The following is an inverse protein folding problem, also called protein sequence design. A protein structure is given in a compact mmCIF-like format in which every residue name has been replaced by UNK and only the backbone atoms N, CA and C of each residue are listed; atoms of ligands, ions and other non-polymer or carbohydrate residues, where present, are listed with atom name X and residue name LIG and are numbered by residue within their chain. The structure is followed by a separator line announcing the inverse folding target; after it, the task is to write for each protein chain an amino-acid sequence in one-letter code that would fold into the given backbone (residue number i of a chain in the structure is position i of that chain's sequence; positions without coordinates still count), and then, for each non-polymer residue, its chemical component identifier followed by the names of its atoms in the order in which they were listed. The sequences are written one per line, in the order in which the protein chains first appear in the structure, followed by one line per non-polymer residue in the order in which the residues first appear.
data_IF_900346691196
#
_entry.id   IF_900346691196
#
_cell.length_a   1.000
_cell.length_b   1.000
_cell.length_c   1.000
_cell.angle_alpha   90.00
_cell.angle_beta   90.00
_cell.angle_gamma   90.00
#
_symmetry.space_group_name_H-M   'P 1'
#
loop_
_entity.id
_entity.type
_entity.pdbx_description
1 polymer ?
#
# COMPACT_ATOMS: atom_id res chain seq x y z
N UNK A 1 -1.98 -9.02 -11.46
CA UNK A 1 -0.82 -7.63 -11.12
C UNK A 1 0.65 -7.81 -11.57
N UNK A 2 1.25 -6.77 -11.99
CA UNK A 2 2.63 -7.03 -11.77
C UNK A 2 3.15 -6.67 -10.08
N UNK A 3 4.24 -7.91 -9.89
CA UNK A 3 4.67 -7.25 -8.45
C UNK A 3 5.29 -6.46 -8.24
N UNK A 4 5.12 -5.56 -7.55
CA UNK A 4 5.53 -4.30 -6.93
C UNK A 4 6.72 -4.32 -5.84
N UNK A 5 8.03 -3.76 -6.21
CA UNK A 5 9.05 -3.91 -5.61
C UNK A 5 10.02 -2.16 -5.44
N UNK A 6 10.65 -2.62 -4.62
CA UNK A 6 11.85 -1.87 -4.38
C UNK A 6 12.22 -1.15 -5.72
N UNK A 7 12.29 -0.32 -6.20
CA UNK A 7 12.72 0.05 -7.88
C UNK A 7 11.39 0.03 -8.81
N UNK A 8 9.82 -0.33 -8.12
CA UNK A 8 9.02 -0.48 -9.38
C UNK A 8 8.78 1.06 -9.40
N UNK A 9 8.55 1.35 -10.61
CA UNK A 9 7.77 2.73 -11.55
C UNK A 9 6.05 2.69 -12.15
N UNK A 10 5.65 3.47 -12.31
CA UNK A 10 4.35 3.71 -12.83
C UNK A 10 3.27 4.08 -12.54
N UNK A 11 2.03 3.72 -12.77
CA UNK A 11 1.09 3.95 -12.02
C UNK A 11 0.29 3.29 -11.18
N UNK A 12 0.84 1.76 -11.60
CA UNK A 12 0.40 0.96 -10.57
C UNK A 12 0.93 1.06 -9.03
N UNK A 13 1.99 1.84 -8.89
CA UNK A 13 2.56 2.35 -7.62
C UNK A 13 2.25 3.77 -7.18
N UNK A 14 1.73 4.46 -8.01
CA UNK A 14 1.23 5.43 -7.69
C UNK A 14 -0.03 5.04 -6.98
N UNK A 15 -0.86 4.29 -7.57
CA UNK A 15 -2.21 3.68 -7.14
C UNK A 15 -2.00 3.32 -5.39
N UNK A 16 -1.04 2.32 -5.90
CA UNK A 16 -0.53 1.93 -4.10
C UNK A 16 -0.39 3.36 -3.14
N UNK A 17 0.29 3.99 -3.48
CA UNK A 17 0.66 5.06 -2.39
C UNK A 17 -0.56 5.99 -2.43
N UNK A 18 -1.58 6.20 -3.37
CA UNK A 18 -2.51 6.65 -3.17
C UNK A 18 -3.70 5.80 -1.91
N UNK A 19 -3.53 4.75 -2.15
CA UNK A 19 -4.35 4.08 -0.88
C UNK A 19 -3.43 3.96 0.29
N UNK A 20 -2.40 3.72 0.28
CA UNK A 20 -1.89 3.57 1.60
C UNK A 20 -1.97 5.15 2.44
N UNK A 21 -1.56 6.18 1.58
CA UNK A 21 -2.12 7.74 2.11
C UNK A 21 -3.81 7.58 2.55
N UNK A 22 -4.64 7.34 1.60
CA UNK A 22 -6.03 7.11 2.19
C UNK A 22 -6.31 6.53 3.43
N UNK A 23 -5.84 4.89 3.72
CA UNK A 23 -5.71 4.30 4.97
C UNK A 23 -4.76 4.99 6.16
N UNK A 24 -4.16 5.83 5.76
CA UNK A 24 -3.12 6.71 7.17
C UNK A 24 -1.80 6.76 7.09
N UNK A 25 -0.73 6.09 6.18
CA UNK A 25 0.32 6.68 6.36
C UNK A 25 0.78 7.82 5.16
N UNK A 26 1.81 8.63 6.09
CA UNK A 26 1.98 9.83 5.35
C UNK A 26 3.16 9.51 4.30
N UNK A 27 2.58 9.43 3.03
CA UNK A 27 3.54 9.07 1.92
C UNK A 27 2.88 10.38 0.61
N UNK A 28 3.75 10.51 0.01
CA UNK A 28 3.37 10.76 -1.13
C UNK A 28 3.44 9.98 -2.57
N UNK A 29 2.36 10.40 -3.01
CA UNK A 29 2.29 9.52 -4.63
C UNK A 29 3.13 9.72 -5.67
N UNK A 30 4.52 9.89 -5.50
CA UNK A 30 5.47 9.87 -6.37
C UNK A 30 5.19 9.14 -7.73
N UNK A 31 4.77 8.03 -7.65
CA UNK A 31 4.69 6.68 -8.91
C UNK A 31 6.34 6.11 -8.78
N UNK A 32 6.45 6.27 -7.64
CA UNK A 32 8.27 5.52 -7.63
C UNK A 32 7.77 4.76 -6.49
N UNK A 33 8.68 3.44 -6.59
CA UNK A 33 8.16 2.21 -5.12
C UNK A 33 9.80 3.05 -4.77
N UNK A 34 9.84 4.02 -3.66
CA UNK A 34 10.88 3.96 -3.01
C UNK A 34 11.33 3.54 -1.17
N UNK A 35 12.31 4.11 -0.91
CA UNK A 35 12.12 3.29 0.57
C UNK A 35 11.04 4.04 1.52
N UNK A 36 10.58 4.36 1.22
CA UNK A 36 9.48 5.09 2.05
C UNK A 36 8.27 4.99 2.19
N UNK A 37 8.30 4.17 0.45
CA UNK A 37 6.97 2.99 -0.10
C UNK A 37 6.70 1.80 0.41
N UNK A 38 8.26 1.33 0.39
CA UNK A 38 8.66 0.00 0.84
C UNK A 38 8.43 -0.11 2.79
N UNK A 39 9.25 1.28 3.08
CA UNK A 39 8.62 0.96 4.82
C UNK A 39 7.00 1.15 5.28
N UNK A 40 6.37 1.86 4.29
CA UNK A 40 4.58 1.53 4.28
C UNK A 40 4.03 0.75 4.08
N UNK A 41 4.54 -0.09 2.95
CA UNK A 41 4.16 -1.35 2.80
C UNK A 41 4.37 -2.40 4.03
N UNK A 42 6.02 -2.41 4.33
CA UNK A 42 6.41 -3.12 5.30
C UNK A 42 5.41 -3.29 6.54
N UNK A 43 4.94 -2.34 7.11
CA UNK A 43 4.16 -1.64 7.89
C UNK A 43 2.83 -2.23 7.66
N UNK A 44 2.23 -1.93 6.90
CA UNK A 44 1.07 -2.50 6.35
C UNK A 44 0.64 -4.16 6.75
N UNK A 45 1.97 -4.57 5.58
CA UNK A 45 2.27 -5.81 5.65
C UNK A 45 2.22 -6.52 7.40
N UNK A 46 2.90 -5.91 8.20
CA UNK A 46 3.01 -6.36 9.61
C UNK A 46 1.56 -6.31 10.33
N UNK A 47 1.13 -5.20 9.84
CA UNK A 47 0.02 -4.98 10.48
C UNK A 47 -1.42 -5.59 10.07
N UNK A 48 -1.57 -6.16 9.14
CA UNK A 48 -2.27 -7.08 8.62
C UNK A 48 -2.49 -8.25 8.23
N UNK A 49 -1.14 -8.70 9.46
CA UNK A 49 -0.31 -10.30 9.65
C UNK A 49 -0.29 -10.85 7.71
N UNK A 50 -0.20 -10.21 7.55
CA UNK A 50 0.19 -11.16 5.62
C UNK A 50 1.73 -11.64 5.66
N UNK A 51 2.05 -11.89 4.48
CA UNK A 51 3.73 -12.26 4.67
C UNK A 51 4.39 -10.39 4.20
N UNK A 52 5.56 -10.35 5.35
CA UNK A 52 6.23 -9.18 5.04
C UNK A 52 7.66 -9.52 4.19
N UNK A 53 7.41 -9.13 2.80
CA UNK A 53 8.14 -9.61 2.11
C UNK A 53 8.59 -7.91 1.25
N UNK A 54 7.96 -6.82 1.41
CA UNK A 54 8.13 -5.47 1.28
C UNK A 54 7.66 -5.68 -0.65
N UNK A 55 7.30 -6.69 -1.14
CA UNK A 55 6.32 -6.79 -2.41
C UNK A 55 5.18 -6.93 -2.27
N UNK A 56 4.73 -6.11 -2.94
CA UNK A 56 2.72 -5.92 -3.21
C UNK A 56 2.67 -6.40 -4.69
N UNK A 57 2.39 -8.13 -4.60
CA UNK A 57 1.34 -9.03 -5.05
C UNK A 57 -0.42 -8.62 -5.24
N UNK A 58 -0.83 -9.80 -5.37
CA UNK A 58 -2.22 -9.59 -5.38
C UNK A 58 -2.77 -10.08 -4.19
N UNK A 59 -2.33 -10.65 -2.91
CA UNK A 59 -2.78 -10.43 -1.91
C UNK A 59 -2.61 -9.76 -1.23
N UNK A 60 -1.32 -8.37 -1.12
CA UNK A 60 -1.07 -7.38 -0.47
C UNK A 60 -2.15 -6.15 -0.99
N UNK A 61 -2.27 -6.25 -2.40
CA UNK A 61 -3.36 -5.40 -2.66
C UNK A 61 -4.68 -6.23 -2.37
N UNK A 62 -5.53 -7.01 -2.77
CA UNK A 62 -6.85 -7.33 -1.47
C UNK A 62 -7.02 -6.87 -0.63
N UNK A 63 -5.62 -7.46 0.27
CA UNK A 63 -5.91 -6.84 1.94
C UNK A 63 -5.95 -5.26 1.67
N UNK A 64 -5.09 -4.48 0.64
CA UNK A 64 -5.22 -3.11 0.69
C UNK A 64 -6.79 -2.46 0.55
N UNK A 65 -7.13 -2.91 -0.59
CA UNK A 65 -8.44 -2.71 -0.91
C UNK A 65 -9.79 -2.51 0.20
N UNK A 66 -9.47 -3.68 0.83
CA UNK A 66 -10.14 -4.18 2.37
C UNK A 66 -10.18 -3.22 3.35
N UNK A 67 -9.03 -2.78 3.71
CA UNK A 67 -8.55 -1.78 4.46
C UNK A 67 -9.00 -0.71 4.14
N UNK A 68 -8.58 0.03 2.74
CA UNK A 68 -9.31 1.22 2.58
C UNK A 68 -10.70 1.03 2.37
N UNK A 69 -11.45 0.10 2.11
CA UNK A 69 -12.89 -0.14 2.29
C UNK A 69 -13.35 -0.22 3.73
N UNK A 70 -12.82 -0.54 4.43
CA UNK A 70 -12.76 -0.75 6.02
C UNK A 70 -12.98 0.86 6.47
N UNK A 71 -12.07 1.63 6.29
CA UNK A 71 -11.56 2.84 6.56
C UNK A 71 -12.70 3.48 6.01
N UNK A 72 -12.44 3.90 4.53
CA UNK A 72 -14.12 4.43 4.56
C UNK A 72 -15.82 4.61 4.41
N UNK A 73 -15.50 3.21 5.06
CA UNK A 73 -17.19 2.48 5.65
C UNK A 73 -17.01 2.88 7.45
N UNK A 74 -15.97 3.47 7.71
CA UNK A 74 -15.32 3.61 9.36
C UNK A 74 -15.43 4.95 9.64
N UNK A 75 -15.44 5.88 8.94
CA UNK A 75 -14.68 7.52 8.77
C UNK A 75 -16.38 8.03 8.59
N UNK A 76 -16.82 8.41 9.44
CA UNK A 76 -17.02 9.32 11.26
C UNK A 76 -18.86 10.25 11.28
N UNK A 77 -19.12 9.85 11.77
CA UNK A 77 -20.50 10.88 12.37
C UNK A 77 -19.37 11.71 12.59
#
# INVERSE_FOLDING_TARGET
MELLIQGSQGDEVLALQEILKEIGYNIEPSGCYCARTTEAVLDFQRVTSIPVDGAVGDITWAFLLNVQALKARGGTP
#
